data_IF_083772636230
#
_entry.id   IF_083772636230
#
_cell.length_a   1.000
_cell.length_b   1.000
_cell.length_c   1.000
_cell.angle_alpha   90.00
_cell.angle_beta   90.00
_cell.angle_gamma   90.00
#
_symmetry.space_group_name_H-M   'P 1'
#
loop_
_entity.id
_entity.type
_entity.pdbx_description
1 polymer ?
#
# COMPACT_ATOMS: atom_id res chain seq x y z
N UNK A 1 3.98 11.41 -24.97
CA UNK A 1 3.30 11.37 -23.86
C UNK A 1 2.21 10.81 -24.43
N UNK A 2 1.20 9.60 -23.96
CA UNK A 2 0.49 9.09 -24.71
C UNK A 2 -0.57 9.77 -24.76
N UNK A 3 -1.66 9.04 -25.69
CA UNK A 3 -2.62 9.81 -26.21
C UNK A 3 -4.02 9.55 -25.46
N UNK A 4 -5.05 10.09 -24.89
CA UNK A 4 -6.39 9.88 -24.42
C UNK A 4 -6.89 8.44 -24.33
N UNK A 5 -7.00 7.46 -23.13
CA UNK A 5 -7.14 5.83 -23.64
C UNK A 5 -6.11 4.75 -24.54
N UNK A 6 -4.88 5.29 -24.52
CA UNK A 6 -4.32 4.33 -24.71
C UNK A 6 -3.96 3.75 -23.49
N UNK A 7 -3.34 2.23 -23.50
CA UNK A 7 -3.20 1.47 -22.13
C UNK A 7 -1.87 1.59 -21.44
N UNK A 8 -1.22 2.90 -22.14
CA UNK A 8 -0.12 3.62 -21.24
C UNK A 8 -0.59 4.93 -20.36
N UNK A 9 -1.66 5.49 -20.78
CA UNK A 9 -2.01 6.52 -20.34
C UNK A 9 -2.80 6.35 -18.71
N UNK A 10 -2.02 7.27 -17.50
CA UNK A 10 -2.71 7.48 -16.63
C UNK A 10 -3.93 8.01 -16.71
N UNK A 11 -4.75 7.10 -15.45
CA UNK A 11 -6.49 7.24 -15.69
C UNK A 11 -6.50 7.66 -14.11
N UNK A 12 -7.75 8.05 -14.18
CA UNK A 12 -8.74 7.68 -12.53
C UNK A 12 -10.13 7.51 -13.25
N UNK A 13 -10.30 6.10 -12.62
CA UNK A 13 -11.54 5.33 -12.63
C UNK A 13 -12.24 5.70 -12.11
N UNK A 14 -12.02 5.79 -10.60
CA UNK A 14 -13.12 6.33 -9.58
C UNK A 14 -12.85 8.36 -9.68
N UNK A 15 -14.30 8.41 -10.68
CA UNK A 15 -14.49 10.08 -10.30
C UNK A 15 -14.71 10.35 -9.68
N UNK A 16 -15.56 9.85 -8.49
CA UNK A 16 -16.23 10.01 -7.58
C UNK A 16 -15.46 10.15 -6.16
N UNK A 17 -14.71 9.42 -5.80
CA UNK A 17 -13.90 9.42 -5.11
C UNK A 17 -12.35 9.20 -5.67
N UNK A 18 -11.37 10.21 -6.52
CA UNK A 18 -10.29 10.27 -7.05
C UNK A 18 -9.25 10.35 -6.19
N UNK A 19 -9.07 10.84 -5.10
CA UNK A 19 -8.43 10.89 -3.76
C UNK A 19 -7.39 9.43 -3.67
N UNK A 20 -7.54 8.32 -3.68
CA UNK A 20 -7.36 7.13 -3.40
C UNK A 20 -6.52 6.93 -4.65
N UNK A 21 -6.52 7.32 -6.32
CA UNK A 21 -5.92 7.24 -7.46
C UNK A 21 -5.38 8.03 -7.59
N UNK A 22 -5.44 9.80 -6.89
CA UNK A 22 -4.76 10.80 -7.21
C UNK A 22 -3.38 10.34 -6.87
N UNK A 23 -3.11 9.64 -6.19
CA UNK A 23 -1.38 9.52 -5.47
C UNK A 23 -1.01 8.54 -6.69
N UNK A 24 -1.51 7.03 -7.08
CA UNK A 24 -1.11 6.59 -8.51
C UNK A 24 -1.04 7.37 -9.49
N UNK A 25 -2.13 8.77 -9.92
CA UNK A 25 -2.23 9.08 -11.33
C UNK A 25 -1.22 9.81 -10.80
N UNK A 26 -0.68 10.54 -10.14
CA UNK A 26 0.40 11.75 -10.10
C UNK A 26 1.56 10.75 -10.06
N UNK A 27 2.09 9.78 -9.81
CA UNK A 27 3.60 8.95 -9.39
C UNK A 27 3.45 8.61 -10.97
N UNK A 28 2.24 7.73 -12.11
CA UNK A 28 2.42 7.79 -13.20
C UNK A 28 2.69 8.64 -14.37
N UNK A 29 2.04 9.92 -14.13
CA UNK A 29 2.06 11.32 -15.19
C UNK A 29 3.83 11.24 -14.78
N UNK A 30 4.07 11.74 -13.50
CA UNK A 30 5.39 12.42 -12.92
C UNK A 30 6.74 10.83 -14.11
N UNK A 31 6.44 9.83 -13.78
CA UNK A 31 7.29 9.09 -14.57
C UNK A 31 7.41 9.25 -16.16
N UNK A 32 5.85 9.59 -16.54
CA UNK A 32 6.06 10.10 -18.13
C UNK A 32 6.48 11.29 -18.63
N UNK A 33 6.49 12.28 -17.43
CA UNK A 33 7.50 13.78 -17.87
C UNK A 33 8.67 13.23 -17.52
N UNK A 34 9.56 12.43 -16.88
CA UNK A 34 10.45 11.51 -16.66
C UNK A 34 11.03 11.57 -18.01
N UNK A 35 10.41 10.28 -18.68
CA UNK A 35 10.52 9.35 -19.75
C UNK A 35 10.27 10.50 -20.86
N UNK A 36 9.59 11.28 -21.08
CA UNK A 36 9.90 12.48 -22.28
C UNK A 36 10.29 13.58 -21.95
N UNK A 37 11.15 13.46 -20.77
CA UNK A 37 12.31 14.90 -20.78
C UNK A 37 10.87 16.37 -20.83
N UNK A 38 10.01 16.02 -20.10
CA UNK A 38 8.88 17.35 -19.91
C UNK A 38 9.85 18.12 -18.53
N UNK A 39 10.29 19.25 -19.02
CA UNK A 39 11.07 19.89 -18.33
C UNK A 39 10.35 21.03 -17.54
N UNK A 40 9.34 21.95 -19.15
CA UNK A 40 8.76 23.50 -18.61
C UNK A 40 7.54 23.01 -17.79
N UNK A 41 6.98 24.14 -16.58
CA UNK A 41 6.03 23.92 -15.55
C UNK A 41 4.98 23.70 -16.54
N UNK A 42 5.05 24.78 -17.42
CA UNK A 42 3.26 25.05 -18.11
C UNK A 42 2.82 23.64 -19.07
N UNK A 43 3.70 22.89 -19.66
CA UNK A 43 3.65 21.70 -20.60
C UNK A 43 2.93 20.62 -19.01
N UNK A 44 4.12 20.13 -18.10
CA UNK A 44 3.56 19.60 -17.18
C UNK A 44 2.06 19.55 -16.89
N UNK A 45 1.78 21.10 -16.68
CA UNK A 45 0.28 21.48 -15.92
C UNK A 45 -0.38 21.06 -16.79
N UNK A 46 -0.84 21.33 -18.34
CA UNK A 46 -1.67 20.61 -19.49
C UNK A 46 -1.15 19.30 -19.37
N UNK A 47 -0.61 18.73 -19.18
CA UNK A 47 -0.21 17.18 -19.54
C UNK A 47 -1.30 16.15 -17.96
N UNK A 48 -1.19 17.37 -17.14
CA UNK A 48 -1.95 17.07 -15.87
C UNK A 48 -3.32 16.97 -15.96
N UNK A 49 -4.15 17.77 -16.40
CA UNK A 49 -5.42 17.83 -16.56
C UNK A 49 -5.53 16.94 -18.23
N UNK A 50 -4.63 16.47 -18.96
CA UNK A 50 -5.49 15.93 -20.11
C UNK A 50 -5.63 14.56 -20.16
N UNK A 51 -5.33 13.64 -19.03
CA UNK A 51 -5.86 12.39 -19.04
C UNK A 51 -7.13 12.25 -18.19
N UNK A 52 -7.76 12.99 -16.81
CA UNK A 52 -8.81 12.57 -16.48
C UNK A 52 -9.99 12.75 -17.39
N UNK A 53 -11.02 12.51 -16.25
CA UNK A 53 -12.61 13.00 -16.81
C UNK A 53 -13.17 14.46 -17.19
N UNK A 54 -13.59 14.64 -17.77
CA UNK A 54 -13.90 16.42 -18.44
C UNK A 54 -14.45 17.13 -16.85
N UNK A 55 -14.77 16.40 -15.86
CA UNK A 55 -15.17 17.16 -14.49
C UNK A 55 -14.08 17.49 -13.70
N UNK A 56 -13.20 16.26 -13.82
CA UNK A 56 -12.10 16.46 -12.64
C UNK A 56 -11.29 17.66 -13.47
N UNK A 57 -10.75 17.73 -14.71
CA UNK A 57 -9.79 18.51 -15.99
C UNK A 57 -10.51 20.04 -15.78
N UNK A 58 -11.61 20.35 -15.47
CA UNK A 58 -12.50 21.27 -15.45
C UNK A 58 -12.52 22.35 -14.31
N UNK A 59 -12.16 21.09 -12.95
CA UNK A 59 -12.32 21.69 -11.66
C UNK A 59 -10.54 21.77 -11.29
N UNK A 60 -9.88 21.24 -12.00
CA UNK A 60 -8.34 21.43 -11.81
C UNK A 60 -7.46 22.63 -12.91
N UNK A 61 -8.92 22.78 -13.74
CA UNK A 61 -8.50 24.12 -14.52
C UNK A 61 -9.02 25.16 -14.19
N UNK A 62 -9.66 25.31 -12.77
CA UNK A 62 -10.14 26.41 -12.57
C UNK A 62 -9.30 27.15 -11.05
N UNK A 63 -8.39 25.80 -10.93
CA UNK A 63 -7.42 26.41 -9.67
C UNK A 63 -6.64 27.89 -10.03
N UNK A 64 -6.64 28.77 -9.39
CA UNK A 64 -5.61 29.83 -9.82
C UNK A 64 -4.02 29.56 -10.13
N UNK A 65 -3.57 28.36 -8.91
CA UNK A 65 -2.40 27.82 -9.93
C UNK A 65 -1.95 27.34 -10.92
N UNK A 66 -3.16 26.81 -11.92
CA UNK A 66 -2.90 26.61 -13.25
C UNK A 66 -2.85 27.85 -14.14
N UNK A 67 -3.93 29.09 -13.76
CA UNK A 67 -3.54 30.05 -14.90
C UNK A 67 -2.66 31.16 -14.50
N UNK A 68 -1.95 31.09 -13.00
CA UNK A 68 -0.67 31.34 -13.08
C UNK A 68 0.38 31.26 -13.49
N UNK A 69 1.24 31.96 -14.10
CA UNK A 69 2.62 31.59 -14.83
C UNK A 69 3.51 31.69 -14.08
N UNK A 70 3.57 32.46 -12.89
CA UNK A 70 4.73 32.31 -11.98
C UNK A 70 4.48 30.87 -10.62
N UNK A 71 3.25 30.36 -11.05
CA UNK A 71 3.08 28.83 -9.84
C UNK A 71 4.11 27.89 -10.86
N UNK A 72 4.67 27.59 -10.34
CA UNK A 72 5.70 25.97 -10.85
C UNK A 72 4.24 24.97 -10.50
N UNK A 73 4.72 23.54 -11.10
CA UNK A 73 3.89 22.33 -11.74
C UNK A 73 3.67 22.04 -9.27
N UNK A 74 4.42 22.05 -9.07
CA UNK A 74 4.76 21.78 -7.55
C UNK A 74 3.40 22.35 -6.98
N UNK A 75 3.39 23.75 -6.85
CA UNK A 75 2.11 24.82 -6.62
C UNK A 75 1.21 23.87 -6.66
N UNK A 76 0.64 23.61 -8.10
CA UNK A 76 -0.38 23.62 -8.59
C UNK A 76 -0.73 21.83 -8.00
N UNK A 77 0.37 20.88 -7.85
CA UNK A 77 0.25 19.89 -7.42
C UNK A 77 -0.66 19.41 -6.15
N UNK A 78 0.30 20.29 -5.53
CA UNK A 78 -0.09 20.57 -3.90
C UNK A 78 -1.51 21.19 -3.83
N UNK A 79 -1.32 22.15 -4.45
CA UNK A 79 -3.39 22.74 -4.85
C UNK A 79 -4.25 21.86 -4.51
N UNK A 80 -3.86 21.01 -5.94
CA UNK A 80 -5.03 19.52 -6.02
C UNK A 80 -4.91 18.84 -5.08
N UNK A 81 -3.54 18.11 -4.29
CA UNK A 81 -3.97 17.53 -2.77
C UNK A 81 -4.72 17.87 -2.14
N UNK A 82 -4.31 19.20 -1.58
CA UNK A 82 -5.33 19.69 -1.04
C UNK A 82 -6.77 19.90 -0.85
N UNK A 83 -7.41 19.74 -2.00
CA UNK A 83 -8.53 19.71 -2.44
C UNK A 83 -9.15 18.22 -2.54
N UNK A 84 -8.29 17.45 -2.04
CA UNK A 84 -8.68 16.04 -2.12
C UNK A 84 -8.27 15.48 -0.21
N UNK A 85 -9.02 15.86 0.76
CA UNK A 85 -8.35 15.13 2.04
C UNK A 85 -8.40 13.78 1.89
N UNK A 86 -9.49 12.89 1.42
CA UNK A 86 -8.73 11.68 1.16
C UNK A 86 -7.70 11.15 0.11
N UNK A 87 -7.07 12.24 -0.53
CA UNK A 87 -5.67 11.88 -0.84
C UNK A 87 -4.32 11.92 -0.20
N UNK A 88 -4.60 12.22 1.14
CA UNK A 88 -3.67 12.51 1.82
C UNK A 88 -3.64 11.15 2.08
N UNK A 89 -2.08 10.70 1.46
CA UNK A 89 -1.16 9.26 1.48
C UNK A 89 -1.10 9.07 3.13
N UNK A 90 -1.21 10.05 4.09
CA UNK A 90 -1.55 9.69 5.80
C UNK A 90 -2.69 8.74 6.24
N UNK A 91 -3.40 9.04 5.25
CA UNK A 91 -5.04 7.88 5.78
C UNK A 91 -5.09 7.03 4.32
N UNK A 92 -4.06 6.42 3.87
CA UNK A 92 -4.24 5.58 2.71
C UNK A 92 -4.82 3.98 3.27
N UNK A 93 -4.23 3.67 4.42
CA UNK A 93 -4.54 2.71 5.12
C UNK A 93 -4.65 3.13 7.07
N UNK A 94 -6.10 2.48 7.26
CA UNK A 94 -6.22 2.36 9.08
C UNK A 94 -5.68 1.23 9.84
N UNK A 95 -5.86 1.11 11.16
CA UNK A 95 -5.48 0.07 11.97
C UNK A 95 -6.57 -0.75 11.53
N UNK A 96 -8.03 -0.50 11.50
CA UNK A 96 -8.84 -1.20 11.02
C UNK A 96 -8.87 -2.31 9.75
N UNK A 97 -8.12 -1.67 8.42
CA UNK A 97 -7.71 -2.00 7.18
C UNK A 97 -6.57 -3.51 7.80
N UNK A 98 -6.11 -3.66 8.46
CA UNK A 98 -5.35 -4.45 9.00
C UNK A 98 -6.04 -5.59 9.80
N UNK A 99 -6.96 -4.96 10.73
CA UNK A 99 -8.23 -6.39 11.76
C UNK A 99 -8.77 -6.61 10.47
N UNK A 100 -8.99 -6.35 9.13
CA UNK A 100 -9.88 -7.04 8.22
C UNK A 100 -9.40 -7.98 7.75
N UNK A 101 -8.11 -7.43 7.04
CA UNK A 101 -7.11 -8.34 6.66
C UNK A 101 -6.77 -9.70 7.70
N UNK A 102 -6.94 -9.80 8.51
CA UNK A 102 -6.46 -10.36 9.87
C UNK A 102 -7.61 -11.06 9.88
N UNK A 103 -9.10 -10.54 10.19
CA UNK A 103 -10.32 -11.48 10.38
C UNK A 103 -10.52 -12.60 8.63
N UNK A 104 -10.27 -11.68 7.88
CA UNK A 104 -10.22 -12.86 6.52
C UNK A 104 -9.26 -13.77 6.51
N UNK A 105 -8.54 -13.76 7.10
CA UNK A 105 -7.26 -15.01 7.01
C UNK A 105 -7.57 -15.63 8.27
N UNK A 106 -8.03 -15.79 9.30
CA UNK A 106 -7.78 -15.99 10.63
C UNK A 106 -8.05 -17.36 11.21
N UNK A 107 -8.70 -17.96 9.32
CA UNK A 107 -9.50 -19.40 9.84
C UNK A 107 -8.70 -19.80 7.98
N UNK A 108 -8.21 -19.39 7.47
CA UNK A 108 -7.66 -19.82 5.93
C UNK A 108 -6.16 -20.24 5.85
N UNK A 109 -5.34 -19.57 6.66
CA UNK A 109 -3.78 -19.98 6.34
C UNK A 109 -3.82 -21.42 6.95
N UNK A 110 -3.60 -22.69 6.10
CA UNK A 110 -3.31 -23.90 6.02
C UNK A 110 -2.16 -24.48 5.07
N UNK A 111 -1.86 -23.49 4.13
CA UNK A 111 -0.70 -23.88 3.25
C UNK A 111 -0.04 -22.28 2.97
N UNK A 112 1.22 -22.95 2.32
CA UNK A 112 1.95 -21.82 1.79
C UNK A 112 1.87 -20.57 0.61
N UNK A 113 0.77 -21.11 0.03
CA UNK A 113 -0.10 -20.31 -1.00
C UNK A 113 -1.19 -19.06 -0.27
N UNK A 114 -1.78 -19.77 0.88
CA UNK A 114 -2.84 -19.02 1.73
C UNK A 114 -1.50 -17.71 2.37
N UNK A 115 -0.07 -18.40 3.55
CA UNK A 115 0.38 -17.91 3.61
C UNK A 115 0.69 -16.15 3.05
N UNK A 116 1.10 -16.21 1.60
CA UNK A 116 1.86 -16.26 0.51
C UNK A 116 0.96 -14.65 0.31
N UNK A 117 -0.62 -15.21 -0.23
CA UNK A 117 -1.67 -14.13 -0.11
C UNK A 117 -1.83 -12.99 1.25
N UNK A 118 -1.72 -13.82 2.29
CA UNK A 118 -1.84 -13.12 3.53
C UNK A 118 -0.95 -11.87 3.84
N UNK A 119 0.15 -12.11 3.51
CA UNK A 119 1.15 -11.65 3.28
C UNK A 119 1.80 -10.63 2.31
N UNK A 120 1.07 -10.65 1.16
CA UNK A 120 0.99 -9.70 -0.09
C UNK A 120 0.25 -8.83 0.21
N UNK A 121 -1.44 -9.23 0.69
CA UNK A 121 -2.55 -8.10 1.77
C UNK A 121 -1.66 -7.39 2.71
N UNK A 122 -1.46 -7.83 3.92
CA UNK A 122 -1.03 -7.53 5.21
C UNK A 122 0.48 -6.66 5.28
N UNK A 123 1.09 -6.68 4.28
CA UNK A 123 2.77 -6.30 4.51
C UNK A 123 2.66 -4.77 4.12
N UNK A 124 1.80 -4.57 2.99
CA UNK A 124 1.70 -2.84 2.38
C UNK A 124 1.41 -1.97 3.45
N UNK A 125 0.49 -2.30 3.93
CA UNK A 125 -0.80 -1.76 4.80
C UNK A 125 -0.39 -1.18 6.10
N UNK A 126 0.60 -2.65 6.41
CA UNK A 126 1.07 -2.55 8.15
C UNK A 126 2.74 -1.20 7.61
N UNK A 127 3.24 -2.19 6.62
CA UNK A 127 4.73 -0.71 6.39
C UNK A 127 4.39 0.65 6.28
N UNK A 128 3.38 0.82 5.45
CA UNK A 128 2.50 2.29 5.16
C UNK A 128 2.47 2.57 7.04
N UNK A 129 1.54 2.04 7.72
CA UNK A 129 1.17 2.59 9.01
C UNK A 129 2.33 2.77 9.90
N UNK A 130 3.68 2.05 9.62
CA UNK A 130 5.13 1.88 10.70
C UNK A 130 5.61 3.69 10.02
N UNK A 131 5.56 3.78 8.91
CA UNK A 131 5.82 5.05 7.98
C UNK A 131 5.45 6.02 8.78
N UNK A 132 3.91 6.17 8.82
CA UNK A 132 3.27 7.32 9.33
C UNK A 132 3.61 7.30 10.91
N UNK A 133 4.56 6.16 11.63
CA UNK A 133 4.01 6.06 13.24
C UNK A 133 2.92 6.13 13.89
N UNK A 134 1.94 5.50 13.04
CA UNK A 134 0.93 5.13 13.74
C UNK A 134 0.32 4.06 14.24
N UNK A 135 2.06 3.08 13.78
CA UNK A 135 1.78 1.26 13.96
C UNK A 135 3.11 1.69 14.77
N UNK A 136 4.08 0.77 15.81
CA UNK A 136 5.18 0.35 15.73
C UNK A 136 5.62 -0.83 15.02
N UNK A 137 6.72 -1.40 14.71
CA UNK A 137 7.63 -2.47 14.38
C UNK A 137 6.79 -3.78 15.05
N UNK A 138 7.12 -3.58 16.74
CA UNK A 138 6.53 -4.72 17.05
C UNK A 138 4.85 -4.69 17.59
N UNK A 139 3.84 -3.92 17.49
CA UNK A 139 2.72 -3.95 17.53
C UNK A 139 2.26 -4.82 15.93
N UNK A 140 3.05 -4.04 15.04
CA UNK A 140 3.06 -5.00 13.46
C UNK A 140 3.22 -6.73 13.63
N UNK A 141 4.24 -7.30 14.19
CA UNK A 141 4.24 -8.70 14.63
C UNK A 141 3.63 -9.05 15.23
N UNK A 142 3.27 -8.49 16.37
CA UNK A 142 1.92 -8.58 17.03
C UNK A 142 0.39 -8.80 16.11
N UNK A 143 0.14 -8.27 16.00
CA UNK A 143 -1.05 -8.00 14.61
C UNK A 143 -0.64 -9.08 13.35
N UNK A 144 0.21 -9.52 13.37
CA UNK A 144 0.80 -10.15 11.76
C UNK A 144 0.29 -11.48 12.66
N UNK A 145 0.35 -12.26 14.11
CA UNK A 145 0.43 -13.04 14.62
C UNK A 145 -0.96 -13.61 14.58
N UNK A 146 -2.11 -12.61 15.34
CA UNK A 146 -3.19 -12.78 15.26
C UNK A 146 -3.72 -13.42 13.57
N UNK A 147 -3.41 -12.89 12.68
CA UNK A 147 -3.86 -13.40 11.23
C UNK A 147 -3.74 -15.14 10.95
N UNK A 148 -2.92 -15.87 12.22
CA UNK A 148 -2.82 -17.16 11.67
C UNK A 148 -4.22 -18.24 12.50
N UNK A 149 -4.25 -19.09 12.25
CA UNK A 149 -5.64 -20.20 13.19
C UNK A 149 -4.42 -20.73 14.13
N UNK A 150 -5.06 -20.93 15.11
CA UNK A 150 -4.36 -21.54 16.56
C UNK A 150 -3.28 -22.73 16.16
N UNK A 151 -3.78 -23.88 15.61
CA UNK A 151 -3.11 -24.90 15.43
C UNK A 151 -1.79 -24.24 14.60
N UNK A 152 -2.08 -23.19 13.48
CA UNK A 152 -0.58 -23.18 13.06
C UNK A 152 0.16 -22.34 13.58
N UNK A 153 -0.31 -21.25 14.47
CA UNK A 153 0.49 -20.25 15.15
C UNK A 153 1.20 -20.82 16.42
N UNK A 154 0.58 -22.32 16.83
CA UNK A 154 1.33 -22.86 17.99
C UNK A 154 2.49 -23.74 17.49
N UNK A 155 2.25 -24.14 16.00
CA UNK A 155 3.51 -24.92 15.68
C UNK A 155 4.41 -23.66 15.22
N UNK A 156 4.21 -22.35 14.53
CA UNK A 156 5.12 -21.23 14.65
C UNK A 156 6.38 -21.16 15.37
N UNK A 157 5.45 -20.96 16.94
CA UNK A 157 5.44 -19.94 18.30
C UNK A 157 6.61 -21.27 18.80
N UNK A 158 6.58 -23.02 18.47
CA UNK A 158 7.61 -24.00 18.85
C UNK A 158 8.50 -23.44 17.69
N UNK A 159 8.81 -23.36 16.54
CA UNK A 159 9.92 -23.01 15.78
C UNK A 159 10.33 -21.79 16.10
N UNK A 160 9.92 -20.88 16.57
CA UNK A 160 10.59 -19.54 16.78
C UNK A 160 11.40 -20.01 18.03
N UNK A 161 11.01 -20.39 19.19
CA UNK A 161 11.50 -20.38 20.27
C UNK A 161 12.68 -21.56 20.36
N UNK A 162 13.00 -22.18 19.06
CA UNK A 162 14.21 -23.09 18.98
C UNK A 162 14.86 -22.32 18.31
N UNK A 163 14.78 -21.06 17.27
CA UNK A 163 15.49 -20.55 16.87
C UNK A 163 15.85 -18.85 17.48
N UNK A 164 15.32 -19.05 18.48
CA UNK A 164 15.03 -17.30 19.29
C UNK A 164 15.30 -18.22 20.43
N UNK A 165 16.35 -18.71 21.21
CA UNK A 165 15.97 -19.43 22.57
C UNK A 165 16.32 -17.87 23.53
N UNK A 166 16.61 -16.81 23.51
CA UNK A 166 17.42 -16.15 24.61
C UNK A 166 16.21 -14.98 24.37
N UNK A 167 14.86 -15.39 23.72
CA UNK A 167 13.83 -14.27 23.47
C UNK A 167 12.88 -14.24 24.84
N UNK A 168 12.65 -12.95 25.29
CA UNK A 168 11.82 -12.80 26.28
C UNK A 168 10.03 -13.18 26.30
N UNK A 169 9.53 -14.16 27.03
CA UNK A 169 8.16 -14.41 26.93
C UNK A 169 7.69 -13.39 26.64
N UNK A 170 7.92 -11.78 27.28
CA UNK A 170 6.81 -10.34 27.32
C UNK A 170 7.11 -9.39 26.16
N UNK A 171 8.40 -10.13 25.70
CA UNK A 171 8.71 -9.64 23.77
C UNK A 171 7.89 -9.88 22.72
N UNK A 172 7.53 -9.25 21.81
CA UNK A 172 6.53 -9.51 20.98
C UNK A 172 7.74 -9.72 19.42
N UNK A 173 7.07 -10.79 18.96
CA UNK A 173 8.28 -11.39 18.14
C UNK A 173 8.25 -10.36 16.93
N UNK A 174 9.31 -10.06 16.23
CA UNK A 174 9.45 -9.35 14.43
C UNK A 174 8.65 -10.09 13.73
N UNK A 175 7.49 -9.34 12.76
CA UNK A 175 7.09 -9.66 11.41
C UNK A 175 8.36 -10.63 10.74
N UNK A 176 9.63 -10.34 10.37
CA UNK A 176 10.29 -11.07 9.84
C UNK A 176 10.58 -12.69 10.27
N UNK A 177 10.88 -12.73 11.48
CA UNK A 177 10.79 -14.07 11.97
C UNK A 177 9.81 -14.88 11.95
N UNK A 178 8.64 -14.26 12.44
CA UNK A 178 7.23 -14.68 12.40
C UNK A 178 7.02 -15.11 11.01
N UNK A 179 7.24 -14.61 10.17
CA UNK A 179 7.09 -15.07 8.51
C UNK A 179 8.16 -16.15 8.04
N UNK A 180 9.03 -16.17 8.72
CA UNK A 180 10.19 -17.09 8.15
C UNK A 180 9.91 -18.60 8.86
N UNK A 181 9.41 -18.46 9.83
CA UNK A 181 9.50 -19.82 11.08
C UNK A 181 7.44 -19.71 10.16
N UNK A 182 6.52 -19.18 9.69
CA UNK A 182 5.62 -19.76 9.11
C UNK A 182 5.74 -20.72 7.70
N UNK A 183 6.85 -19.96 6.85
CA UNK A 183 7.09 -20.60 5.55
C UNK A 183 7.59 -22.33 6.01
N UNK A 184 8.46 -22.33 6.93
CA UNK A 184 9.05 -23.52 7.19
C UNK A 184 8.14 -24.11 7.95
N UNK A 185 6.97 -24.17 9.03
CA UNK A 185 6.29 -24.83 9.45
C UNK A 185 5.02 -25.30 8.58
N UNK A 186 4.54 -24.47 7.76
CA UNK A 186 3.95 -24.70 6.49
C UNK A 186 4.21 -25.72 5.34
N UNK A 187 5.46 -25.61 5.03
CA UNK A 187 6.18 -26.77 4.03
C UNK A 187 6.44 -27.71 4.64
N UNK A 188 6.51 -28.46 5.99
CA UNK A 188 7.03 -29.09 6.75
C UNK A 188 5.70 -29.90 6.83
N UNK A 189 4.26 -28.87 6.81
CA UNK A 189 2.78 -29.84 7.09
C UNK A 189 2.74 -30.29 5.53
N UNK A 190 2.72 -29.66 4.87
CA UNK A 190 2.42 -30.39 3.18
C UNK A 190 3.27 -31.69 2.81
N UNK A 191 4.42 -32.27 3.92
CA UNK A 191 5.08 -33.53 3.78
C UNK A 191 4.67 -34.54 4.83
N UNK A 192 3.67 -34.17 5.53
CA UNK A 192 2.82 -34.97 6.32
C UNK A 192 2.13 -35.72 6.17
N UNK A 193 1.33 -35.55 4.97
CA UNK A 193 0.00 -36.18 4.06
C UNK A 193 0.39 -36.75 3.29
N UNK A 194 1.27 -36.83 2.67
CA UNK A 194 1.90 -38.18 1.46
C UNK A 194 1.95 -39.54 2.15
N UNK A 195 1.83 -40.04 3.11
CA UNK A 195 2.15 -41.26 3.42
C UNK A 195 0.77 -42.00 4.04
#
# INVERSE_FOLDING_TARGET
>A
MPFRKEKSAPNIIDEVSPGRELTHYISDIEGLFSRHSITQDADKKKWFIYYPGLTISEFWESLPEYADAQKTYVHFKDAIIAQYPDASASRKYERHDLERVIGKYAREIDNLADLGAFYREFFPKAKHLVTEKRLSTHETGNMFSKGFPNHVWDAIACRLQIKLPDHHPADLYDLADIYAAAQFVLQGMNKGEST
#
